data_IF_580314351239
#
_entry.id   IF_580314351239
#
_cell.length_a   1.000
_cell.length_b   1.000
_cell.length_c   1.000
_cell.angle_alpha   90.00
_cell.angle_beta   90.00
_cell.angle_gamma   90.00
#
_symmetry.space_group_name_H-M   'P 1'
#
loop_
_entity.id
_entity.type
_entity.pdbx_description
1 polymer ?
#
# COMPACT_ATOMS: atom_id res chain seq x y z
N UNK A 1 -18.39 -26.01 2.75
CA UNK A 1 -17.24 -26.10 2.83
C UNK A 1 -17.25 -24.71 1.39
N UNK A 2 -16.28 -23.58 1.93
CA UNK A 2 -16.52 -22.37 1.61
C UNK A 2 -14.63 -22.68 0.74
N UNK A 3 -15.17 -22.58 -0.87
CA UNK A 3 -13.70 -22.59 -1.46
C UNK A 3 -13.33 -21.62 -1.25
N UNK A 4 -11.93 -22.11 -0.75
CA UNK A 4 -10.61 -21.41 -0.16
C UNK A 4 -10.05 -21.40 -1.59
N UNK A 5 -10.33 -20.91 -2.49
CA UNK A 5 -9.38 -21.18 -3.58
C UNK A 5 -9.13 -19.42 -3.93
N UNK A 6 -8.18 -18.89 -2.72
CA UNK A 6 -7.39 -17.38 -2.77
C UNK A 6 -6.90 -17.53 -3.84
N UNK A 7 -6.72 -17.38 -5.24
CA UNK A 7 -6.66 -16.66 -6.41
C UNK A 7 -5.62 -15.50 -6.10
N UNK A 8 -3.99 -16.41 -6.22
CA UNK A 8 -3.19 -15.55 -6.40
C UNK A 8 -2.70 -14.68 -7.92
N UNK A 9 -3.70 -13.97 -7.91
CA UNK A 9 -4.22 -13.24 -9.05
C UNK A 9 -2.67 -12.55 -8.67
N UNK A 10 -1.37 -12.98 -9.39
CA UNK A 10 -0.75 -11.77 -9.98
C UNK A 10 -1.33 -10.60 -10.97
N UNK A 11 -2.08 -9.68 -10.03
CA UNK A 11 -2.12 -8.43 -11.17
C UNK A 11 -1.45 -7.60 -11.05
N UNK A 12 -0.12 -7.83 -11.26
CA UNK A 12 1.11 -6.69 -11.70
C UNK A 12 0.21 -5.90 -12.33
N UNK A 13 0.39 -4.44 -11.71
CA UNK A 13 -0.16 -3.00 -12.11
C UNK A 13 0.45 -1.85 -11.27
N UNK A 14 2.04 -2.07 -10.39
CA UNK A 14 2.54 -0.88 -9.62
C UNK A 14 3.85 -0.89 -9.93
N UNK A 15 4.56 -1.76 -10.61
CA UNK A 15 6.07 -1.93 -10.53
C UNK A 15 6.95 -0.65 -11.00
N UNK A 16 6.10 -0.11 -12.00
CA UNK A 16 7.06 1.41 -12.71
C UNK A 16 7.01 2.21 -11.91
N UNK A 17 6.46 2.40 -10.94
CA UNK A 17 6.71 4.18 -9.69
C UNK A 17 7.27 3.81 -8.67
N UNK A 18 7.25 2.63 -8.31
CA UNK A 18 7.83 2.42 -6.90
C UNK A 18 8.58 1.44 -6.76
N UNK A 19 10.07 1.57 -6.00
CA UNK A 19 11.13 0.21 -5.70
C UNK A 19 9.96 -0.57 -4.68
N UNK A 20 10.85 -1.47 -4.70
CA UNK A 20 10.42 -2.73 -3.65
C UNK A 20 10.24 -2.12 -1.95
N UNK A 21 11.12 -1.43 -1.76
CA UNK A 21 11.29 -1.12 -0.43
C UNK A 21 10.32 0.41 -0.55
N UNK A 22 10.39 1.33 -1.40
CA UNK A 22 9.51 2.08 -1.26
C UNK A 22 8.24 1.37 -1.19
N UNK A 23 7.37 0.68 -1.78
CA UNK A 23 6.32 -0.42 -1.86
C UNK A 23 6.06 -0.48 -0.33
N UNK A 24 7.17 -1.53 -0.17
CA UNK A 24 6.75 -1.71 1.66
C UNK A 24 6.53 -0.97 2.69
N UNK A 25 7.11 -0.02 2.22
CA UNK A 25 7.70 1.76 2.85
C UNK A 25 6.02 2.06 3.30
N UNK A 26 5.51 2.02 2.21
CA UNK A 26 3.99 3.31 2.01
C UNK A 26 2.83 2.10 2.69
N UNK A 27 3.00 0.61 1.86
CA UNK A 27 1.80 0.20 2.93
C UNK A 27 2.11 -0.15 4.33
N UNK A 28 3.49 -0.22 4.90
CA UNK A 28 3.44 -0.60 6.10
C UNK A 28 2.50 1.29 6.80
N UNK A 29 3.35 2.25 6.04
CA UNK A 29 3.07 3.44 6.93
C UNK A 29 1.85 3.71 7.02
N UNK A 30 1.15 3.39 5.86
CA UNK A 30 -0.37 3.76 5.67
C UNK A 30 -1.35 2.51 6.75
N UNK A 31 -0.89 0.85 6.80
CA UNK A 31 -1.29 0.28 7.46
C UNK A 31 -1.68 0.73 9.32
N UNK A 32 -0.74 1.65 9.18
CA UNK A 32 -0.03 1.78 10.77
C UNK A 32 -1.32 3.05 10.80
N UNK A 33 -1.02 4.29 9.92
CA UNK A 33 -2.40 4.81 10.07
C UNK A 33 -3.72 4.51 10.29
N UNK A 34 -4.19 3.59 9.66
CA UNK A 34 -5.68 2.63 9.53
C UNK A 34 -5.78 2.12 11.03
N UNK A 35 -4.63 1.62 11.54
CA UNK A 35 -4.75 0.88 12.78
C UNK A 35 -4.82 1.76 14.01
N UNK A 36 -4.47 3.06 13.80
CA UNK A 36 -4.83 4.48 14.70
C UNK A 36 -6.00 4.86 14.55
N UNK A 37 -6.78 4.57 13.70
CA UNK A 37 -8.08 4.94 13.69
C UNK A 37 -8.14 6.08 12.48
N UNK A 38 -7.19 6.55 11.62
CA UNK A 38 -7.48 7.15 10.68
C UNK A 38 -8.29 6.76 9.44
N UNK A 39 -9.06 7.87 8.76
CA UNK A 39 -10.15 7.54 7.59
C UNK A 39 -9.61 7.11 6.60
N UNK A 40 -10.10 5.49 6.53
CA UNK A 40 -10.03 4.99 4.94
C UNK A 40 -10.76 5.49 3.66
N UNK A 41 -10.72 5.47 2.78
CA UNK A 41 -10.64 6.04 1.70
C UNK A 41 -11.87 4.93 0.94
N UNK A 42 -11.42 3.90 0.90
CA UNK A 42 -12.39 2.67 0.26
C UNK A 42 -13.13 2.01 1.92
N UNK A 43 -14.23 1.95 1.49
CA UNK A 43 -15.63 1.22 2.79
C UNK A 43 -15.34 -0.22 2.62
N UNK A 44 -15.10 -0.95 1.10
CA UNK A 44 -14.97 -2.74 1.17
C UNK A 44 -13.58 -2.88 1.11
N UNK A 45 -12.58 -2.47 1.31
CA UNK A 45 -11.23 -2.53 1.68
C UNK A 45 -10.58 -3.87 2.49
N UNK A 46 -11.24 -4.25 3.48
CA UNK A 46 -11.21 -5.61 3.70
C UNK A 46 -11.32 -5.49 5.82
N UNK A 47 -10.88 -6.75 6.17
CA UNK A 47 -10.85 -6.59 7.96
C UNK A 47 -9.67 -5.93 8.30
N UNK A 48 -8.43 -6.31 7.51
CA UNK A 48 -7.12 -5.62 8.48
C UNK A 48 -6.93 -4.62 8.00
N UNK A 49 -6.06 -3.97 9.07
CA UNK A 49 -5.60 -2.45 8.01
C UNK A 49 -4.66 -2.76 7.20
N UNK A 50 -3.96 -4.07 6.68
CA UNK A 50 -2.81 -4.36 5.66
C UNK A 50 -3.10 -4.74 4.72
N UNK A 51 -4.80 -5.48 4.72
CA UNK A 51 -5.51 -5.44 3.46
C UNK A 51 -6.11 -4.14 2.74
N UNK A 52 -6.86 -3.40 3.83
CA UNK A 52 -7.13 -1.86 2.98
C UNK A 52 -5.97 -1.05 2.63
N UNK A 53 -4.49 -1.11 3.32
CA UNK A 53 -3.38 0.20 2.51
C UNK A 53 -3.31 -1.01 1.26
N UNK A 54 -3.33 -2.39 1.00
CA UNK A 54 -2.66 -2.72 -0.10
C UNK A 54 -3.72 -2.34 -1.14
N UNK A 55 -5.08 -2.36 -1.00
CA UNK A 55 -6.53 -1.90 -2.12
C UNK A 55 -6.09 -0.60 -2.45
N UNK A 56 -6.12 -0.06 -1.45
CA UNK A 56 -5.83 1.78 -1.67
C UNK A 56 -4.75 1.75 -2.47
N UNK A 57 -3.18 1.03 -2.14
CA UNK A 57 -2.39 1.38 -3.28
C UNK A 57 -2.52 0.46 -4.57
N UNK A 58 -3.08 -0.37 -4.23
CA UNK A 58 -3.80 -1.02 -5.85
C UNK A 58 -4.55 0.11 -6.21
N UNK A 59 -5.29 1.24 -6.23
CA UNK A 59 -6.33 2.06 -6.74
C UNK A 59 -5.60 3.44 -6.77
N UNK A 60 -4.26 3.15 -6.05
CA UNK A 60 -3.19 4.25 -6.45
C UNK A 60 -3.56 5.32 -5.63
N UNK A 61 -5.02 5.46 -4.45
CA UNK A 61 -5.34 7.06 -3.90
C UNK A 61 -4.50 6.92 -2.07
N UNK A 62 -3.59 6.24 -1.85
CA UNK A 62 -3.15 6.44 -0.64
C UNK A 62 -2.35 8.30 -0.52
N UNK A 63 -2.83 8.45 0.10
CA UNK A 63 -2.16 10.02 0.81
C UNK A 63 -1.11 9.99 1.26
N UNK A 64 0.61 9.07 0.47
CA UNK A 64 1.23 9.55 1.00
C UNK A 64 2.38 9.55 -0.18
N UNK A 65 3.12 10.29 -0.49
CA UNK A 65 4.16 10.39 -1.32
C UNK A 65 5.89 10.28 -0.93
N UNK A 66 6.09 9.67 -2.14
CA UNK A 66 7.89 9.30 -1.80
C UNK A 66 8.76 10.27 -2.14
N UNK A 67 9.17 11.44 -0.96
CA UNK A 67 10.69 12.15 -1.26
C UNK A 67 12.05 11.13 -1.27
N UNK A 68 12.47 11.65 -3.19
CA UNK A 68 13.73 11.25 -3.22
C UNK A 68 14.80 12.07 -3.31
N UNK A 69 15.82 12.25 -2.35
CA UNK A 69 16.65 12.71 -2.25
C UNK A 69 17.50 12.78 -2.95
N UNK A 70 17.53 13.39 -4.01
CA UNK A 70 19.00 12.84 -5.75
C UNK A 70 19.90 13.81 -5.02
N UNK A 71 20.09 14.53 -4.13
CA UNK A 71 20.92 15.91 -4.11
C UNK A 71 21.55 15.93 -2.56
N UNK A 72 21.76 14.78 -2.15
CA UNK A 72 22.67 14.90 -1.28
C UNK A 72 24.39 14.15 -2.11
N UNK A 73 24.90 15.52 -2.18
CA UNK A 73 26.17 16.23 -2.36
C UNK A 73 26.71 15.49 -1.14
N UNK A 74 27.63 14.62 -1.26
CA UNK A 74 28.45 13.88 0.13
C UNK A 74 29.33 15.56 0.35
N UNK A 75 28.89 15.88 1.08
CA UNK A 75 30.01 16.81 2.06
C UNK A 75 30.48 16.05 3.00
#
# INVERSE_FOLDING_TARGET
MARCVLSIRGGGLDDMKYTRFERARIVGARALQIAMGAPVLLEDAGTTPLEIALRELEEGIIPITVKRDKDKKRR
#
